data_IF_995790276242
#
_entry.id   IF_995790276242
#
_cell.length_a   1.000
_cell.length_b   1.000
_cell.length_c   1.000
_cell.angle_alpha   90.00
_cell.angle_beta   90.00
_cell.angle_gamma   90.00
#
_symmetry.space_group_name_H-M   'P 1'
#
loop_
_entity.id
_entity.type
_entity.pdbx_description
1 polymer ?
#
# COMPACT_ATOMS: atom_id res chain seq x y z
N UNK A 1 -25.96 17.58 4.93
CA UNK A 1 -25.03 16.61 5.45
C UNK A 1 -25.70 15.21 5.39
N UNK A 2 -25.40 14.64 4.69
CA UNK A 2 -25.70 13.23 4.31
C UNK A 2 -24.86 12.11 5.50
N UNK A 3 -26.08 11.36 6.61
CA UNK A 3 -25.11 10.96 7.44
C UNK A 3 -24.74 9.63 6.92
N UNK A 4 -23.37 8.70 7.81
CA UNK A 4 -22.64 7.99 7.15
C UNK A 4 -23.53 6.76 7.36
N UNK A 5 -23.86 5.95 6.39
CA UNK A 5 -24.57 4.83 6.58
C UNK A 5 -24.06 3.82 7.70
N UNK A 6 -24.71 3.73 8.61
CA UNK A 6 -24.22 2.82 9.85
C UNK A 6 -23.65 1.82 9.31
N UNK A 7 -22.42 1.09 9.93
CA UNK A 7 -21.85 0.23 9.58
C UNK A 7 -22.24 -0.91 11.06
N UNK A 8 -22.19 -2.01 10.93
CA UNK A 8 -22.27 -3.07 12.16
C UNK A 8 -20.59 -4.01 11.70
N UNK A 9 -20.47 -3.20 12.60
CA UNK A 9 -18.31 -4.06 12.79
C UNK A 9 -18.41 -4.89 14.23
N UNK A 10 -17.60 -5.65 13.50
CA UNK A 10 -16.63 -7.27 14.44
C UNK A 10 -15.52 -6.50 13.91
N UNK A 11 -14.85 -6.19 15.71
CA UNK A 11 -13.41 -6.20 15.92
C UNK A 11 -12.84 -7.20 16.14
N UNK A 12 -11.44 -7.50 15.59
CA UNK A 12 -10.89 -8.94 16.14
C UNK A 12 -9.51 -8.09 15.81
N UNK A 13 -8.80 -8.41 16.93
CA UNK A 13 -7.48 -8.18 17.20
C UNK A 13 -7.11 -8.54 19.34
N UNK A 14 -6.15 -9.27 19.03
CA UNK A 14 -5.05 -9.98 20.50
C UNK A 14 -5.01 -9.10 21.55
N UNK A 15 -4.69 -7.51 21.20
CA UNK A 15 -4.82 -6.77 22.35
C UNK A 15 -6.03 -6.46 22.72
N UNK A 16 -6.80 -6.46 23.43
CA UNK A 16 -7.71 -5.72 24.34
C UNK A 16 -8.26 -4.27 24.75
N UNK A 17 -6.90 -3.44 24.61
CA UNK A 17 -6.68 -2.20 24.19
C UNK A 17 -7.17 -1.43 23.12
N UNK A 18 -6.55 -2.70 22.29
CA UNK A 18 -6.75 -2.35 20.45
C UNK A 18 -8.80 -2.04 20.29
N UNK A 19 -8.93 -3.42 20.57
CA UNK A 19 -10.36 -3.87 20.52
C UNK A 19 -11.03 -2.22 21.04
N UNK A 20 -10.83 -1.75 22.67
CA UNK A 20 -11.38 -1.55 23.21
C UNK A 20 -11.38 0.03 22.54
N UNK A 21 -10.64 0.82 22.27
CA UNK A 21 -10.10 2.02 21.67
C UNK A 21 -11.00 2.44 20.25
N UNK A 22 -10.87 0.86 19.36
CA UNK A 22 -11.27 0.83 17.90
C UNK A 22 -12.91 1.46 18.20
N UNK A 23 -13.69 0.66 19.12
CA UNK A 23 -14.91 0.44 19.70
C UNK A 23 -15.21 1.90 20.26
N UNK A 24 -15.07 2.83 20.81
CA UNK A 24 -14.88 3.96 21.75
C UNK A 24 -14.60 5.11 20.37
N UNK A 25 -13.70 4.34 19.25
CA UNK A 25 -13.10 5.65 18.24
C UNK A 25 -14.56 5.41 16.91
N UNK A 26 -15.16 4.33 17.16
CA UNK A 26 -16.51 3.94 16.03
C UNK A 26 -17.88 4.50 16.42
N UNK A 27 -17.91 4.40 17.73
CA UNK A 27 -19.67 4.68 18.30
C UNK A 27 -19.97 6.02 18.20
N UNK A 28 -18.98 7.11 18.20
CA UNK A 28 -18.94 8.92 17.76
C UNK A 28 -19.77 8.75 16.44
N UNK A 29 -19.18 7.88 15.26
CA UNK A 29 -19.53 8.35 14.05
C UNK A 29 -20.78 7.04 13.96
N UNK A 30 -21.19 6.78 14.55
CA UNK A 30 -22.40 6.23 14.06
C UNK A 30 -22.64 3.98 14.08
N UNK A 31 -21.24 3.95 13.88
CA UNK A 31 -20.82 2.50 13.72
C UNK A 31 -21.35 1.95 14.99
N UNK A 32 -21.76 0.35 15.21
CA UNK A 32 -22.22 -0.42 15.76
C UNK A 32 -20.98 -1.62 15.76
N UNK A 33 -20.20 -1.92 17.06
CA UNK A 33 -19.62 -2.71 17.09
C UNK A 33 -20.67 -3.85 17.99
N UNK A 34 -20.50 -5.14 17.10
CA UNK A 34 -21.82 -6.19 17.14
C UNK A 34 -20.97 -7.18 17.98
N UNK A 35 -19.71 -7.58 17.67
CA UNK A 35 -19.06 -8.57 18.50
C UNK A 35 -17.59 -7.85 18.22
N UNK A 36 -16.62 -9.22 19.49
CA UNK A 36 -15.47 -8.62 19.80
C UNK A 36 -14.88 -9.84 19.64
N UNK A 37 -13.52 -9.96 19.10
CA UNK A 37 -12.76 -11.44 18.98
C UNK A 37 -11.26 -10.91 19.75
N UNK A 38 -10.67 -11.66 19.84
CA UNK A 38 -9.19 -11.75 20.70
C UNK A 38 -8.22 -12.80 20.01
N UNK A 39 -8.72 -13.82 19.39
CA UNK A 39 -8.39 -14.52 18.69
C UNK A 39 -9.01 -15.23 17.22
N UNK A 40 -7.74 -15.99 16.74
CA UNK A 40 -8.78 -16.45 15.28
C UNK A 40 -10.13 -17.68 15.29
N UNK A 41 -9.95 -18.18 16.93
CA UNK A 41 -10.97 -19.18 16.85
C UNK A 41 -12.42 -18.28 17.21
N UNK A 42 -12.17 -17.57 17.87
CA UNK A 42 -13.22 -16.42 18.54
C UNK A 42 -13.68 -15.60 17.45
N UNK A 43 -12.76 -15.23 16.99
CA UNK A 43 -13.29 -13.84 15.16
C UNK A 43 -14.29 -15.16 14.20
N UNK A 44 -13.63 -16.25 14.16
CA UNK A 44 -14.81 -17.38 13.33
C UNK A 44 -16.12 -17.84 14.15
N UNK A 45 -16.00 -17.42 15.23
CA UNK A 45 -17.14 -17.87 16.02
C UNK A 45 -18.22 -16.53 15.96
N UNK A 46 -17.78 -15.54 16.48
CA UNK A 46 -18.31 -14.48 15.60
C UNK A 46 -18.82 -14.41 14.53
N UNK A 47 -18.36 -14.85 13.42
CA UNK A 47 -18.35 -14.73 12.03
C UNK A 47 -19.70 -15.27 11.61
N UNK A 48 -19.50 -16.25 12.62
CA UNK A 48 -20.78 -17.96 12.36
C UNK A 48 -21.90 -17.09 13.35
N UNK A 49 -21.93 -16.92 14.00
CA UNK A 49 -23.06 -16.27 15.04
C UNK A 49 -23.55 -14.95 14.98
N UNK A 50 -22.62 -14.44 14.26
CA UNK A 50 -23.43 -12.41 14.19
C UNK A 50 -23.34 -11.59 12.96
N UNK A 51 -24.62 -11.17 12.10
CA UNK A 51 -24.43 -10.42 11.36
C UNK A 51 -23.73 -9.24 11.47
N UNK A 52 -22.54 -9.35 10.31
CA UNK A 52 -21.79 -7.82 9.80
C UNK A 52 -21.90 -7.46 8.77
N UNK A 53 -21.27 -6.34 8.95
CA UNK A 53 -21.26 -5.94 7.31
C UNK A 53 -19.75 -5.37 6.91
N UNK A 54 -18.76 -5.16 8.26
CA UNK A 54 -17.44 -5.02 8.28
C UNK A 54 -16.86 -5.36 9.58
N UNK A 55 -15.74 -6.59 8.90
CA UNK A 55 -14.91 -6.60 9.78
C UNK A 55 -13.52 -5.85 10.00
N UNK A 56 -12.98 -5.48 11.14
CA UNK A 56 -12.08 -4.50 11.96
C UNK A 56 -11.09 -5.90 12.24
N UNK A 57 -10.14 -6.73 11.55
CA UNK A 57 -8.90 -7.28 12.28
C UNK A 57 -7.57 -6.93 12.31
N UNK A 58 -6.92 -7.46 12.89
CA UNK A 58 -5.34 -7.52 13.60
C UNK A 58 -5.28 -8.46 12.15
N UNK A 59 -4.17 -8.46 11.75
CA UNK A 59 -3.18 -9.04 10.91
C UNK A 59 -2.86 -10.95 11.84
N UNK A 60 -2.32 -10.09 12.71
CA UNK A 60 -1.54 -11.48 13.29
C UNK A 60 -2.10 -11.20 14.84
N UNK A 61 -2.60 -12.68 14.65
CA UNK A 61 -3.11 -13.12 15.90
C UNK A 61 -2.85 -14.28 16.31
N UNK A 62 -1.46 -14.48 16.92
CA UNK A 62 -1.40 -16.11 16.93
C UNK A 62 -1.69 -16.73 17.97
N UNK A 63 -2.22 -16.41 18.84
CA UNK A 63 -3.04 -17.23 20.12
C UNK A 63 -4.31 -17.80 20.07
N UNK A 64 -5.00 -17.79 18.63
CA UNK A 64 -5.98 -19.05 18.54
C UNK A 64 -4.96 -20.04 18.05
N UNK A 65 -5.79 -21.53 17.21
CA UNK A 65 -5.98 -22.58 16.74
C UNK A 65 -5.66 -22.52 15.58
N UNK A 66 -6.42 -22.23 14.93
CA UNK A 66 -6.68 -21.49 13.54
C UNK A 66 -5.60 -20.38 13.09
N UNK A 67 -5.14 -20.90 11.16
CA UNK A 67 -4.13 -19.78 11.22
C UNK A 67 -4.51 -17.97 11.14
N UNK A 68 -3.42 -17.46 11.61
CA UNK A 68 -3.58 -16.21 11.26
C UNK A 68 -3.04 -15.19 9.80
N UNK A 69 -2.70 -14.10 9.68
CA UNK A 69 -2.27 -13.75 8.60
C UNK A 69 -3.26 -13.94 7.14
N UNK A 70 -2.55 -14.19 5.73
CA UNK A 70 -3.27 -14.29 4.86
C UNK A 70 -4.11 -15.17 4.90
N UNK A 71 -3.63 -16.58 5.61
CA UNK A 71 -5.01 -17.78 5.67
C UNK A 71 -6.28 -17.16 6.05
N UNK A 72 -6.15 -16.80 7.50
CA UNK A 72 -6.96 -16.34 8.11
C UNK A 72 -8.19 -14.98 6.89
N UNK A 73 -7.32 -14.21 6.70
CA UNK A 73 -8.22 -13.69 5.42
C UNK A 73 -8.97 -14.18 4.20
N UNK A 74 -8.46 -14.74 3.83
CA UNK A 74 -8.54 -16.30 2.60
C UNK A 74 -9.92 -16.91 2.97
N UNK A 75 -9.48 -17.49 4.24
CA UNK A 75 -10.54 -18.22 4.59
C UNK A 75 -11.98 -17.43 5.46
N UNK A 76 -11.90 -16.22 5.49
CA UNK A 76 -13.05 -15.02 5.93
C UNK A 76 -13.49 -14.86 4.66
N UNK A 77 -12.75 -14.43 3.45
CA UNK A 77 -13.09 -14.10 2.36
C UNK A 77 -13.82 -15.11 1.86
N UNK A 78 -13.72 -16.08 1.68
CA UNK A 78 -14.50 -17.72 1.05
C UNK A 78 -15.34 -18.13 1.93
N UNK A 79 -15.86 -17.48 3.53
CA UNK A 79 -17.10 -18.06 4.57
C UNK A 79 -17.70 -16.77 3.90
N UNK A 80 -17.22 -15.93 4.20
CA UNK A 80 -17.97 -14.51 4.28
C UNK A 80 -18.12 -13.33 3.33
N UNK A 81 -18.07 -13.73 1.70
CA UNK A 81 -18.06 -13.29 0.98
C UNK A 81 -18.40 -11.23 1.26
N UNK A 82 -19.54 -11.35 1.65
CA UNK A 82 -19.93 -10.06 1.49
C UNK A 82 -19.57 -9.46 2.90
N UNK A 83 -18.76 -9.64 3.64
CA UNK A 83 -18.00 -9.00 4.68
C UNK A 83 -16.93 -8.27 4.09
N UNK A 84 -17.21 -7.01 4.18
CA UNK A 84 -15.90 -6.17 4.06
C UNK A 84 -14.41 -6.34 5.11
N UNK A 85 -13.51 -6.11 4.65
CA UNK A 85 -12.41 -6.75 5.45
C UNK A 85 -11.70 -5.11 5.55
N UNK A 86 -11.12 -4.88 6.79
CA UNK A 86 -10.26 -3.71 7.51
C UNK A 86 -9.66 -4.22 7.70
N UNK A 87 -8.07 -4.67 7.40
CA UNK A 87 -6.65 -4.86 7.99
C UNK A 87 -6.00 -3.73 9.29
N UNK A 88 -5.96 -3.79 10.09
CA UNK A 88 -5.57 -3.39 10.70
C UNK A 88 -3.94 -4.11 11.14
N UNK A 89 -3.14 -3.17 10.97
CA UNK A 89 -1.49 -3.90 11.08
C UNK A 89 -0.15 -3.00 11.23
N UNK A 90 1.30 -3.74 11.50
CA UNK A 90 2.01 -3.38 11.65
C UNK A 90 3.13 -3.68 10.58
N UNK A 91 2.74 -4.07 9.65
CA UNK A 91 3.18 -4.68 8.61
C UNK A 91 3.82 -3.48 7.71
N UNK A 92 5.51 -3.73 7.18
CA UNK A 92 6.00 -2.69 6.35
C UNK A 92 6.16 -3.38 5.02
N UNK A 93 6.24 -4.69 4.63
CA UNK A 93 6.56 -5.76 3.94
C UNK A 93 5.51 -5.49 2.80
N UNK A 94 6.00 -4.62 1.19
CA UNK A 94 4.88 -4.21 0.45
C UNK A 94 4.27 -5.35 -0.08
N UNK A 95 4.98 -6.68 -0.47
CA UNK A 95 4.70 -8.04 -1.02
C UNK A 95 3.22 -8.42 -0.53
N UNK A 96 3.28 -8.20 0.63
CA UNK A 96 2.39 -9.05 1.28
C UNK A 96 0.73 -7.67 1.78
N UNK A 97 1.25 -6.29 1.65
CA UNK A 97 0.29 -5.15 1.31
C UNK A 97 -0.30 -5.65 0.31
N UNK A 98 0.29 -5.46 -0.99
CA UNK A 98 -0.53 -5.77 -2.19
C UNK A 98 -1.26 -7.20 -2.15
N UNK A 99 -0.80 -8.26 -1.95
CA UNK A 99 -1.29 -9.54 -1.90
C UNK A 99 -2.75 -9.57 -0.98
N UNK A 100 -2.90 -8.97 0.23
CA UNK A 100 -3.72 -8.20 1.13
C UNK A 100 -5.00 -7.42 0.30
N UNK A 101 -4.43 -6.45 -0.40
CA UNK A 101 -5.22 -5.61 -1.46
C UNK A 101 -5.75 -6.75 -2.51
N UNK A 102 -5.00 -7.39 -3.35
CA UNK A 102 -5.54 -8.25 -4.25
C UNK A 102 -6.11 -9.64 -3.97
N UNK A 103 -6.64 -9.68 -2.69
CA UNK A 103 -7.17 -10.45 -2.59
C UNK A 103 -8.96 -9.90 -1.77
N UNK A 104 -8.77 -8.59 -2.19
CA UNK A 104 -9.85 -8.02 -2.26
C UNK A 104 -10.36 -7.17 -0.84
N UNK A 105 -9.32 -7.01 0.28
CA UNK A 105 -9.75 -6.23 1.69
C UNK A 105 -9.59 -4.99 1.21
N UNK A 106 -10.77 -4.01 1.62
CA UNK A 106 -11.50 -2.77 1.59
C UNK A 106 -10.55 -1.92 2.45
N UNK A 107 -9.74 -2.22 2.99
CA UNK A 107 -8.87 -1.15 3.58
C UNK A 107 -8.04 -1.61 4.66
N UNK A 108 -6.75 -0.98 4.30
CA UNK A 108 -5.52 -1.32 5.39
C UNK A 108 -5.17 0.20 5.96
N UNK A 109 -4.94 -0.24 7.58
CA UNK A 109 -4.92 0.43 8.32
C UNK A 109 -3.42 0.03 9.28
N UNK A 110 -2.42 1.51 9.62
CA UNK A 110 -1.35 1.10 10.23
C UNK A 110 -1.99 1.30 11.44
N UNK A 111 -1.27 0.44 12.68
CA UNK A 111 -1.32 0.62 13.51
C UNK A 111 -0.75 1.53 14.57
N UNK A 112 0.40 1.88 13.88
CA UNK A 112 1.54 2.84 14.14
C UNK A 112 1.01 3.92 14.19
N UNK A 113 -0.04 4.69 13.32
CA UNK A 113 -0.46 5.88 13.22
C UNK A 113 -1.36 6.18 13.86
N UNK A 114 -1.99 7.27 13.89
CA UNK A 114 -3.41 7.89 14.96
C UNK A 114 -4.73 7.18 14.10
N UNK A 115 -5.17 6.07 15.19
CA UNK A 115 -6.40 5.41 14.85
C UNK A 115 -7.53 6.67 14.76
N UNK A 116 -7.46 7.52 14.43
CA UNK A 116 -8.31 8.59 14.40
C UNK A 116 -9.16 8.32 13.16
N UNK A 117 -8.80 8.05 12.11
CA UNK A 117 -9.07 7.79 10.63
C UNK A 117 -9.64 6.24 10.45
N UNK A 118 -9.82 5.50 11.41
CA UNK A 118 -10.62 4.10 11.42
C UNK A 118 -12.03 4.55 11.41
N UNK A 119 -12.77 5.11 11.61
CA UNK A 119 -14.12 5.28 11.15
C UNK A 119 -14.03 5.74 9.42
N UNK A 120 -13.07 6.89 9.00
CA UNK A 120 -13.05 6.99 7.73
C UNK A 120 -13.38 6.00 7.01
N UNK A 121 -11.82 4.70 7.35
CA UNK A 121 -11.99 3.40 6.70
C UNK A 121 -13.00 2.37 7.01
N UNK A 122 -13.71 2.29 7.90
CA UNK A 122 -14.88 1.46 8.30
C UNK A 122 -16.25 2.55 7.24
N UNK A 123 -16.60 3.26 6.92
CA UNK A 123 -17.23 4.08 6.29
C UNK A 123 -17.18 3.82 5.14
N UNK A 124 -15.60 4.26 4.48
CA UNK A 124 -15.50 3.39 2.89
C UNK A 124 -15.67 2.11 2.63
N UNK A 125 -15.20 1.08 3.79
CA UNK A 125 -15.16 -0.06 3.48
C UNK A 125 -17.01 -0.32 3.05
N UNK A 126 -18.12 0.23 4.21
CA UNK A 126 -18.89 -0.15 4.23
C UNK A 126 -19.76 0.10 2.94
N UNK A 127 -19.14 1.11 2.34
CA UNK A 127 -20.06 1.28 1.24
C UNK A 127 -19.53 1.21 -0.22
N UNK A 128 -18.49 -0.09 -0.01
CA UNK A 128 -17.61 -0.39 -0.84
C UNK A 128 -16.76 0.14 -1.47
N UNK A 129 -15.94 1.16 -1.14
CA UNK A 129 -14.74 1.74 -1.62
C UNK A 129 -13.55 1.31 -0.45
N UNK A 130 -12.52 1.48 -1.53
CA UNK A 130 -11.23 1.32 -0.77
C UNK A 130 -10.43 2.51 0.34
N UNK A 131 -10.21 2.22 1.29
CA UNK A 131 -8.87 2.78 2.38
C UNK A 131 -7.76 2.28 2.31
N UNK A 132 -6.88 3.45 2.16
CA UNK A 132 -5.24 2.69 2.45
C UNK A 132 -5.04 4.01 3.32
N UNK A 133 -4.56 3.82 4.73
CA UNK A 133 -3.86 4.61 5.66
C UNK A 133 -2.51 5.47 4.93
N UNK A 134 -2.42 6.66 5.27
CA UNK A 134 -1.63 7.37 4.22
C UNK A 134 -0.16 6.84 4.24
N UNK A 135 0.30 6.15 5.47
CA UNK A 135 1.92 5.81 5.37
C UNK A 135 1.73 4.83 4.85
N UNK A 136 0.66 3.86 4.54
CA UNK A 136 0.45 2.27 4.04
C UNK A 136 0.36 2.69 2.14
N UNK A 137 -0.13 3.92 1.91
CA UNK A 137 -0.55 4.64 0.59
C UNK A 137 1.40 4.87 -0.35
N UNK A 138 1.68 5.60 0.90
CA UNK A 138 3.34 6.26 0.79
C UNK A 138 4.03 4.60 0.47
N UNK A 139 3.91 3.58 1.18
CA UNK A 139 5.02 2.42 0.92
C UNK A 139 4.37 1.81 0.05
N UNK A 140 3.47 1.71 -0.77
CA UNK A 140 3.35 1.18 -2.12
C UNK A 140 3.68 1.96 -2.84
N UNK A 141 3.26 3.17 -2.81
CA UNK A 141 3.53 4.02 -3.89
C UNK A 141 5.28 3.67 -4.13
N UNK A 142 6.27 4.45 -3.12
CA UNK A 142 7.36 4.09 -3.04
C UNK A 142 7.98 2.88 -3.91
N UNK A 143 7.72 2.21 -3.35
CA UNK A 143 8.03 0.20 -4.12
C UNK A 143 7.55 0.55 -5.48
N UNK A 144 5.86 0.57 -5.78
CA UNK A 144 5.56 1.02 -7.06
C UNK A 144 6.62 2.00 -8.35
N UNK A 145 7.33 2.88 -7.38
CA UNK A 145 7.99 3.65 -7.97
C UNK A 145 9.58 3.16 -9.11
N UNK A 146 9.86 2.33 -7.24
CA UNK A 146 11.09 1.81 -7.42
C UNK A 146 11.42 0.72 -8.57
N UNK A 147 10.22 -0.09 -8.28
CA UNK A 147 9.95 -0.85 -9.77
C UNK A 147 9.94 -0.71 -10.95
N UNK A 148 9.10 0.36 -11.26
CA UNK A 148 9.25 1.06 -12.27
C UNK A 148 10.67 1.50 -13.04
N UNK A 149 11.08 2.47 -11.98
CA UNK A 149 12.62 2.70 -12.35
C UNK A 149 13.36 1.39 -12.29
N UNK A 150 13.58 0.46 -11.89
CA UNK A 150 14.17 -1.03 -12.42
C UNK A 150 13.67 -1.25 -13.74
N UNK A 151 12.69 -1.49 -13.82
CA UNK A 151 12.30 -2.40 -15.48
C UNK A 151 12.69 -1.22 -16.59
N UNK A 152 12.26 -0.03 -16.52
CA UNK A 152 13.04 1.20 -17.03
C UNK A 152 14.53 1.40 -17.30
N UNK A 153 15.37 0.94 -16.25
CA UNK A 153 16.64 0.69 -16.14
C UNK A 153 16.94 -0.08 -16.69
N UNK A 154 16.19 -1.44 -16.74
CA UNK A 154 16.68 -2.82 -17.80
C UNK A 154 16.63 -2.82 -19.13
N UNK A 155 15.76 -1.52 -19.45
CA UNK A 155 16.20 -0.91 -21.02
C UNK A 155 16.65 -0.41 -21.89
N UNK A 156 17.80 0.36 -20.63
CA UNK A 156 18.42 0.59 -21.17
C UNK A 156 20.21 -0.26 -21.14
N UNK A 157 20.80 0.16 -22.09
CA UNK A 157 21.81 -0.28 -22.45
C UNK A 157 22.85 0.28 -21.49
N UNK A 158 24.44 -0.19 -20.82
CA UNK A 158 25.04 -0.18 -19.92
C UNK A 158 25.59 1.69 -19.87
N UNK A 159 25.90 1.98 -21.33
CA UNK A 159 26.09 3.33 -21.79
C UNK A 159 25.43 4.20 -21.75
N UNK A 160 23.70 3.99 -22.04
CA UNK A 160 22.82 4.99 -21.95
C UNK A 160 22.76 5.23 -20.32
N UNK A 161 22.70 3.96 -19.63
CA UNK A 161 22.69 4.55 -18.03
C UNK A 161 23.39 5.46 -17.64
N UNK A 162 25.04 4.96 -17.86
CA UNK A 162 26.25 5.55 -17.81
C UNK A 162 26.17 7.38 -18.05
N UNK A 163 25.70 7.63 -18.80
CA UNK A 163 25.27 9.13 -19.66
C UNK A 163 24.61 9.90 -18.75
N UNK A 164 23.25 9.08 -18.67
CA UNK A 164 22.29 9.46 -17.91
C UNK A 164 22.31 9.43 -16.59
N UNK A 165 23.44 8.77 -15.76
CA UNK A 165 23.92 9.23 -14.56
C UNK A 165 24.65 10.36 -14.25
N UNK A 166 25.94 10.62 -15.34
CA UNK A 166 26.69 11.89 -15.24
C UNK A 166 25.85 12.60 -15.62
N UNK A 167 24.72 12.91 -16.41
CA UNK A 167 23.59 14.17 -16.39
C UNK A 167 22.66 14.29 -15.36
N UNK A 168 22.43 13.31 -14.77
CA UNK A 168 21.61 13.53 -13.03
C UNK A 168 22.50 14.27 -12.22
N UNK A 169 23.99 14.06 -12.62
CA UNK A 169 24.79 14.80 -11.21
C UNK A 169 25.37 16.19 -11.52
N UNK A 170 24.74 16.67 -12.74
CA UNK A 170 25.02 17.83 -13.17
C UNK A 170 26.01 18.59 -14.32
N UNK A 171 26.62 17.19 -14.88
CA UNK A 171 27.59 17.34 -15.74
C UNK A 171 27.24 18.05 -17.30
N UNK A 172 27.52 18.64 -17.46
CA UNK A 172 27.50 19.01 -18.97
C UNK A 172 27.67 17.88 -20.29
N UNK A 173 26.81 18.09 -21.73
CA UNK A 173 26.97 16.65 -22.28
C UNK A 173 28.53 16.89 -23.28
N UNK A 174 29.28 17.54 -23.21
CA UNK A 174 30.61 17.65 -23.52
C UNK A 174 31.66 17.36 -22.39
N UNK A 175 31.50 17.72 -21.38
CA UNK A 175 32.62 17.15 -20.20
C UNK A 175 31.94 15.87 -19.89
N UNK A 176 31.11 14.80 -20.19
CA UNK A 176 30.52 13.52 -20.25
C UNK A 176 31.51 13.06 -21.13
N UNK A 177 31.24 14.02 -22.63
CA UNK A 177 31.87 13.30 -24.05
C UNK A 177 33.63 13.10 -23.47
N UNK A 178 34.00 14.22 -22.92
CA UNK A 178 35.63 14.31 -22.67
C UNK A 178 35.89 13.57 -21.63
N UNK A 179 35.10 13.09 -20.39
CA UNK A 179 35.86 12.15 -19.20
C UNK A 179 35.17 10.67 -20.16
N UNK A 180 34.39 10.34 -20.55
CA UNK A 180 34.09 8.76 -21.81
C UNK A 180 34.25 8.75 -22.74
N UNK A 181 35.89 9.74 -22.64
CA UNK A 181 36.34 9.37 -24.43
C UNK A 181 35.60 9.56 -25.77
N UNK A 182 34.70 10.01 -26.01
CA UNK A 182 33.62 10.18 -26.77
C UNK A 182 33.30 11.24 -27.26
N UNK A 183 32.72 10.74 -28.42
CA UNK A 183 32.51 12.34 -29.50
C UNK A 183 31.11 12.73 -28.56
N UNK A 184 30.79 14.01 -28.75
CA UNK A 184 29.53 15.39 -28.63
C UNK A 184 28.25 14.63 -29.06
N UNK A 185 28.61 14.36 -30.14
CA UNK A 185 27.86 13.53 -31.47
C UNK A 185 27.05 12.24 -30.35
N UNK A 186 28.24 11.34 -30.15
CA UNK A 186 27.73 10.11 -29.43
C UNK A 186 27.19 10.50 -28.36
N UNK A 187 27.64 11.23 -27.39
CA UNK A 187 27.09 10.87 -26.13
C UNK A 187 25.35 11.72 -26.17
N UNK A 188 25.15 12.58 -26.85
CA UNK A 188 24.31 13.42 -27.41
C UNK A 188 23.03 12.29 -27.62
N UNK A 189 23.65 11.62 -28.80
CA UNK A 189 22.78 10.38 -29.10
C UNK A 189 22.10 9.20 -28.11
N UNK A 190 23.54 8.81 -27.34
CA UNK A 190 23.08 8.33 -26.31
C UNK A 190 22.37 8.76 -25.01
N UNK A 191 22.16 9.93 -25.25
CA UNK A 191 21.10 10.55 -24.04
C UNK A 191 19.50 10.42 -24.75
N UNK A 192 19.33 10.54 -26.34
CA UNK A 192 18.39 11.38 -26.91
C UNK A 192 17.53 9.75 -26.74
N UNK A 193 18.45 8.41 -27.24
CA UNK A 193 18.47 7.39 -26.84
C UNK A 193 17.82 6.73 -25.72
N UNK A 194 18.81 6.68 -25.13
CA UNK A 194 17.70 6.88 -23.63
C UNK A 194 16.50 7.18 -22.65
N UNK A 195 16.40 8.57 -23.57
CA UNK A 195 14.97 9.47 -23.85
C UNK A 195 14.04 8.61 -24.18
N UNK A 196 14.19 7.93 -25.63
CA UNK A 196 13.37 7.84 -26.58
C UNK A 196 12.66 6.23 -25.69
N UNK A 197 13.68 5.48 -24.81
CA UNK A 197 13.36 3.86 -24.48
C UNK A 197 12.34 3.97 -23.36
N UNK A 198 12.89 5.37 -22.46
CA UNK A 198 12.17 5.62 -20.90
C UNK A 198 10.79 6.25 -21.35
N UNK A 199 10.25 6.81 -23.20
CA UNK A 199 9.34 7.71 -23.27
C UNK A 199 9.29 9.10 -22.44
N UNK A 200 10.50 9.64 -22.58
CA UNK A 200 10.53 10.78 -21.94
C UNK A 200 11.08 11.90 -23.07
N UNK A 201 9.68 13.18 -23.52
CA UNK A 201 9.92 13.72 -24.64
C UNK A 201 11.17 15.21 -24.35
N UNK A 202 11.34 15.24 -23.30
CA UNK A 202 12.03 16.86 -22.85
C UNK A 202 12.70 16.31 -21.59
N UNK A 203 13.93 17.60 -21.34
CA UNK A 203 14.82 17.63 -20.48
C UNK A 203 14.06 17.85 -18.96
N UNK A 204 13.15 18.54 -18.78
CA UNK A 204 12.47 18.83 -18.01
C UNK A 204 12.13 17.43 -17.64
N UNK A 205 10.92 16.96 -18.25
CA UNK A 205 10.80 15.45 -18.10
C UNK A 205 12.26 14.35 -17.27
N UNK A 206 13.20 14.69 -17.88
CA UNK A 206 14.35 13.92 -17.98
C UNK A 206 14.82 14.31 -16.43
N UNK A 207 14.82 15.69 -16.15
CA UNK A 207 15.16 16.02 -14.64
C UNK A 207 14.33 15.47 -13.83
N UNK A 208 12.99 15.57 -13.83
CA UNK A 208 11.93 14.72 -12.70
C UNK A 208 12.12 13.24 -12.49
N UNK A 209 12.28 12.16 -13.62
CA UNK A 209 12.46 10.99 -13.61
C UNK A 209 13.90 10.97 -12.87
N UNK A 210 14.85 11.83 -13.27
CA UNK A 210 16.39 11.69 -12.49
C UNK A 210 16.50 11.99 -10.82
N UNK A 211 15.45 12.92 -10.80
CA UNK A 211 15.46 13.32 -9.00
C UNK A 211 14.66 12.16 -7.97
N UNK A 212 13.65 11.48 -9.06
CA UNK A 212 13.02 10.43 -8.45
C UNK A 212 13.34 9.36 -8.65
N UNK A 213 14.69 9.30 -8.87
CA UNK A 213 15.51 7.85 -8.58
C UNK A 213 16.95 8.27 -8.09
N UNK A 214 17.47 9.20 -7.75
CA UNK A 214 18.03 9.54 -6.87
C UNK A 214 17.81 9.71 -5.48
N UNK A 215 16.76 9.81 -4.86
CA UNK A 215 16.30 9.23 -3.39
C UNK A 215 15.86 7.86 -3.37
#
# INVERSE_FOLDING_TARGET
MSYPVPSSVIVADDHPVVVAGVESILRPHGHLVVARAHDTDTLFACLADTRCNVLVTDFSMPDGHLPDGLPMIRRVRKLHPRVRIVVLTMLSNPAVLRTLLDMGVAALFDKRTSLRDIPVAVHAAGVGRHYLSPAIRRLLQDVACADRTEELDRRLSPKEREVLRAYAQGHALADIATAMGRSFKTISRQKRSAMGKLGIANDAQLYQYLAGVAG
#
